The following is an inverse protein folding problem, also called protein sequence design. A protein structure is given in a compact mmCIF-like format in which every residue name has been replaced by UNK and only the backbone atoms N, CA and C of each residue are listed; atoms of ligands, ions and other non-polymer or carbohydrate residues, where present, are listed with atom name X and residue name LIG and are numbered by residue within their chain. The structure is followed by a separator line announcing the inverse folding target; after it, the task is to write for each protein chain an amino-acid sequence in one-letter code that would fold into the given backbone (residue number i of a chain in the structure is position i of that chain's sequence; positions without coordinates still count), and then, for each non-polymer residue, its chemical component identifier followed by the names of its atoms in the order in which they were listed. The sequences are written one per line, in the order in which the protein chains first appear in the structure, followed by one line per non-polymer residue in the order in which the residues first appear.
data_IF_584632043788
#
_entry.id   IF_584632043788
#
_cell.length_a   1.000
_cell.length_b   1.000
_cell.length_c   1.000
_cell.angle_alpha   90.00
_cell.angle_beta   90.00
_cell.angle_gamma   90.00
#
_symmetry.space_group_name_H-M   'P 1'
#
loop_
_entity.id
_entity.type
_entity.pdbx_description
1 polymer ?
#
# COMPACT_ATOMS: atom_id res chain seq x y z
N UNK A 1 -11.50 -4.36 22.91
CA UNK A 1 -12.22 -5.97 23.49
C UNK A 1 -13.24 -5.70 21.91
N UNK A 2 -12.27 -6.51 21.42
CA UNK A 2 -13.52 -6.99 20.22
C UNK A 2 -14.47 -8.17 20.35
N UNK A 3 -15.65 -7.77 20.20
CA UNK A 3 -17.31 -8.94 20.51
C UNK A 3 -17.06 -10.04 19.26
N UNK A 4 -17.59 -10.79 19.40
CA UNK A 4 -17.87 -11.94 18.35
C UNK A 4 -18.87 -11.69 17.23
N UNK A 5 -18.16 -12.10 15.87
CA UNK A 5 -19.06 -10.80 14.45
C UNK A 5 -20.47 -11.23 14.95
N UNK A 6 -21.19 -10.52 14.39
CA UNK A 6 -22.82 -10.72 14.23
C UNK A 6 -23.13 -9.77 12.60
N UNK A 7 -23.39 -11.27 11.56
CA UNK A 7 -23.62 -10.11 10.51
C UNK A 7 -22.42 -9.98 10.10
N UNK A 8 -21.93 -8.83 9.07
CA UNK A 8 -21.09 -8.18 8.62
C UNK A 8 -20.43 -6.93 9.59
N UNK A 9 -20.92 -7.12 10.60
CA UNK A 9 -20.36 -6.18 12.07
C UNK A 9 -19.84 -7.20 13.07
N UNK A 10 -18.80 -6.53 13.55
CA UNK A 10 -18.34 -6.48 15.03
C UNK A 10 -18.45 -5.47 15.73
N UNK A 11 -18.41 -5.66 17.32
CA UNK A 11 -18.39 -4.72 18.14
C UNK A 11 -17.21 -4.39 18.73
N UNK A 12 -16.79 -2.75 19.19
CA UNK A 12 -16.06 -2.66 20.39
C UNK A 12 -16.20 -1.72 20.88
N UNK A 13 -15.74 -1.45 21.93
CA UNK A 13 -15.28 -0.72 23.01
C UNK A 13 -15.15 1.03 22.18
N UNK A 14 -15.83 2.17 22.54
CA UNK A 14 -15.58 3.28 22.37
C UNK A 14 -14.86 4.04 23.73
N UNK A 15 -14.06 4.62 22.40
CA UNK A 15 -12.75 5.34 23.26
C UNK A 15 -13.07 6.91 23.18
N UNK A 16 -13.20 7.03 22.59
CA UNK A 16 -13.67 8.81 21.76
C UNK A 16 -14.33 9.05 20.83
N UNK A 17 -15.35 9.58 21.12
CA UNK A 17 -16.22 10.65 19.46
C UNK A 17 -15.81 11.73 19.47
N UNK A 18 -15.26 12.14 17.80
CA UNK A 18 -14.63 13.12 17.45
C UNK A 18 -15.55 14.02 16.55
N UNK A 19 -16.69 14.85 16.72
CA UNK A 19 -17.42 15.36 16.33
C UNK A 19 -16.49 16.06 14.90
N UNK A 20 -17.33 15.73 13.63
CA UNK A 20 -16.59 15.87 12.29
C UNK A 20 -15.44 15.21 12.14
N UNK A 21 -14.78 14.51 12.57
CA UNK A 21 -13.41 13.90 13.13
C UNK A 21 -13.26 13.20 11.35
N UNK A 22 -14.25 12.81 10.88
CA UNK A 22 -14.13 11.93 9.32
C UNK A 22 -14.21 13.38 8.79
N UNK A 23 -15.17 14.47 8.53
CA UNK A 23 -15.24 15.66 7.63
C UNK A 23 -16.27 15.41 7.37
N UNK A 24 -16.99 16.49 6.54
CA UNK A 24 -18.41 16.83 6.09
C UNK A 24 -19.34 16.45 7.04
N UNK A 25 -19.49 16.92 7.90
CA UNK A 25 -20.40 16.70 9.25
C UNK A 25 -20.30 15.09 9.79
N UNK A 26 -19.44 13.99 9.37
CA UNK A 26 -19.00 12.87 9.78
C UNK A 26 -18.72 12.32 11.06
N UNK A 27 -19.19 12.06 11.97
CA UNK A 27 -17.96 11.56 13.76
C UNK A 27 -17.28 10.45 13.12
N UNK A 28 -16.16 10.99 14.14
CA UNK A 28 -15.12 9.56 13.86
C UNK A 28 -15.24 9.24 15.35
N UNK A 29 -14.99 7.71 15.76
CA UNK A 29 -15.16 7.20 16.79
C UNK A 29 -13.97 6.46 16.66
N UNK A 30 -13.30 7.13 18.37
CA UNK A 30 -11.89 6.52 18.45
C UNK A 30 -10.60 6.79 17.27
N UNK A 31 -10.62 7.30 16.59
CA UNK A 31 -10.11 7.80 15.08
C UNK A 31 -10.14 6.66 14.09
N UNK A 32 -11.63 6.18 14.26
CA UNK A 32 -12.08 5.14 12.89
C UNK A 32 -13.06 5.83 11.85
N UNK A 33 -12.73 6.22 11.00
CA UNK A 33 -13.75 7.17 9.98
C UNK A 33 -14.27 5.44 9.06
N UNK A 34 -15.32 5.95 8.16
CA UNK A 34 -15.94 5.16 7.01
C UNK A 34 -14.82 5.49 5.58
N UNK A 35 -14.16 3.48 5.35
CA UNK A 35 -13.31 3.80 4.25
C UNK A 35 -12.13 4.01 4.54
N UNK A 36 -11.96 2.95 6.13
CA UNK A 36 -10.98 3.41 6.47
C UNK A 36 -10.07 1.76 6.76
N UNK A 37 -9.35 1.74 6.25
CA UNK A 37 -8.48 -0.09 6.26
C UNK A 37 -7.84 -0.43 7.45
N UNK A 38 -8.87 -1.68 7.90
CA UNK A 38 -8.24 -1.79 9.48
C UNK A 38 -7.73 -3.43 9.38
N UNK A 39 -7.42 -3.83 10.84
CA UNK A 39 -6.81 -5.29 10.80
C UNK A 39 -7.07 -5.76 11.35
N UNK A 40 -7.83 -6.83 12.22
CA UNK A 40 -8.64 -6.81 13.33
C UNK A 40 -7.48 -8.43 13.45
N UNK A 41 -7.29 -8.45 14.82
CA UNK A 41 -6.09 -10.01 14.78
C UNK A 41 -6.54 -10.41 16.61
N UNK A 42 -6.72 -11.82 16.65
CA UNK A 42 -6.10 -12.24 17.68
C UNK A 42 -5.00 -13.05 17.71
N UNK A 43 -4.81 -14.20 19.06
CA UNK A 43 -3.78 -14.82 18.58
C UNK A 43 -3.27 -15.85 17.75
N UNK A 44 -3.83 -16.31 16.95
CA UNK A 44 -4.43 -17.33 15.84
C UNK A 44 -4.33 -16.86 14.40
N UNK A 45 -5.04 -15.85 14.42
CA UNK A 45 -5.09 -15.03 12.57
C UNK A 45 -5.38 -13.45 12.71
N UNK A 46 -5.20 -13.03 11.72
CA UNK A 46 -5.48 -11.65 11.28
C UNK A 46 -6.09 -11.74 10.01
N UNK A 47 -6.85 -10.53 9.67
CA UNK A 47 -7.81 -10.36 8.55
C UNK A 47 -7.64 -8.82 8.43
N UNK A 48 -8.01 -8.35 7.16
CA UNK A 48 -7.83 -6.84 6.44
C UNK A 48 -9.51 -6.70 6.62
N UNK A 49 -9.82 -5.15 6.58
CA UNK A 49 -11.11 -5.01 6.01
C UNK A 49 -11.43 -3.52 6.05
N UNK A 50 -11.99 -3.19 5.35
CA UNK A 50 -12.16 -1.45 5.30
C UNK A 50 -13.59 -1.05 5.92
N UNK A 51 -14.13 -0.80 6.49
CA UNK A 51 -15.28 0.35 6.90
C UNK A 51 -16.02 0.87 5.90
N UNK A 52 -17.02 0.28 5.78
CA UNK A 52 -18.10 0.89 5.24
C UNK A 52 -19.19 2.13 6.23
N UNK A 53 -19.32 1.76 7.58
CA UNK A 53 -20.23 2.48 8.33
C UNK A 53 -20.23 2.28 9.87
N UNK A 54 -20.56 3.13 10.84
CA UNK A 54 -20.24 2.61 11.67
C UNK A 54 -21.80 2.98 12.89
N UNK A 55 -21.98 2.56 14.03
CA UNK A 55 -22.96 2.84 14.34
C UNK A 55 -22.50 2.53 16.11
N UNK A 56 -22.52 4.32 16.89
CA UNK A 56 -22.43 3.49 18.34
C UNK A 56 -24.44 3.83 19.00
N UNK A 57 -23.85 2.54 19.90
CA UNK A 57 -24.99 2.68 20.63
C UNK A 57 -24.31 2.25 22.38
N UNK A 58 -25.02 3.00 23.34
CA UNK A 58 -24.48 2.30 24.51
C UNK A 58 -23.56 1.94 24.83
N UNK A 59 -22.29 3.29 24.20
CA UNK A 59 -21.17 3.08 23.82
C UNK A 59 -20.52 1.87 23.61
N UNK A 60 -20.64 1.25 23.00
CA UNK A 60 -20.68 -0.08 21.93
C UNK A 60 -20.53 0.65 20.25
N UNK A 61 -19.19 0.30 20.09
CA UNK A 61 -18.82 1.46 18.62
C UNK A 61 -19.69 -0.18 17.77
N UNK A 62 -20.79 -0.70 16.76
CA UNK A 62 -20.68 -1.38 15.91
C UNK A 62 -20.35 -1.07 14.38
N UNK A 63 -19.28 -1.87 14.13
CA UNK A 63 -18.69 -1.41 12.95
C UNK A 63 -18.77 -2.32 11.97
N UNK A 64 -19.72 -1.83 10.66
CA UNK A 64 -20.15 -2.40 9.22
C UNK A 64 -18.87 -2.39 8.16
N UNK A 65 -18.65 -3.91 7.68
CA UNK A 65 -17.69 -4.12 6.19
C UNK A 65 -18.41 -5.25 5.17
N UNK A 66 -18.24 -5.30 3.90
CA UNK A 66 -18.50 -5.47 2.74
C UNK A 66 -18.82 -7.14 2.91
N UNK A 67 -19.88 -7.89 2.69
CA UNK A 67 -19.53 -8.67 2.40
C UNK A 67 -18.61 -9.31 0.78
N UNK A 68 -18.36 -10.58 0.72
CA UNK A 68 -18.48 -11.86 0.96
C UNK A 68 -17.23 -12.34 1.83
N UNK A 69 -16.01 -11.63 2.07
CA UNK A 69 -15.01 -12.30 2.97
C UNK A 69 -14.41 -11.31 3.38
N UNK A 70 -13.14 -11.63 4.56
CA UNK A 70 -12.71 -10.57 5.21
C UNK A 70 -11.21 -10.72 3.80
N UNK A 71 -11.02 -8.97 3.71
CA UNK A 71 -9.87 -8.89 2.55
C UNK A 71 -8.62 -10.31 2.87
N UNK A 72 -7.49 -9.88 2.38
CA UNK A 72 -6.57 -10.79 2.20
C UNK A 72 -5.73 -11.15 3.52
N UNK A 73 -5.20 -12.27 4.28
CA UNK A 73 -5.71 -13.58 3.40
C UNK A 73 -7.08 -13.56 3.10
N UNK A 74 -7.85 -13.87 2.21
CA UNK A 74 -9.32 -14.56 2.11
C UNK A 74 -9.61 -15.61 2.94
N UNK A 75 -10.86 -14.99 3.91
CA UNK A 75 -10.98 -16.19 4.51
C UNK A 75 -12.90 -16.17 3.52
N UNK A 76 -13.14 -17.97 3.32
CA UNK A 76 -14.30 -18.14 2.83
C UNK A 76 -15.09 -18.79 3.70
N UNK A 77 -15.05 -18.30 5.07
CA UNK A 77 -16.04 -18.00 6.19
C UNK A 77 -16.02 -16.21 6.26
N UNK A 78 -17.37 -16.05 5.87
CA UNK A 78 -17.89 -15.21 5.94
C UNK A 78 -18.14 -14.48 7.67
N UNK A 79 -18.48 -15.44 8.45
CA UNK A 79 -18.73 -15.32 9.92
C UNK A 79 -17.59 -15.46 10.57
N UNK A 80 -16.08 -15.58 10.09
CA UNK A 80 -15.10 -16.16 11.43
C UNK A 80 -14.78 -14.91 12.19
N UNK A 81 -15.03 -15.40 13.53
CA UNK A 81 -15.17 -14.39 14.50
C UNK A 81 -13.66 -14.76 15.33
N UNK A 82 -13.15 -13.18 15.68
CA UNK A 82 -12.42 -13.15 16.97
C UNK A 82 -12.54 -13.48 18.21
N UNK A 83 -11.23 -14.33 19.06
CA UNK A 83 -11.49 -14.45 20.57
C UNK A 83 -11.81 -13.18 21.26
N UNK A 84 -12.80 -12.60 22.08
CA UNK A 84 -13.12 -11.39 22.42
C UNK A 84 -12.16 -10.90 23.55
N UNK A 85 -11.44 -12.24 24.41
CA UNK A 85 -10.63 -11.90 25.39
C UNK A 85 -9.21 -11.50 24.67
N UNK A 86 -8.75 -11.77 23.71
CA UNK A 86 -7.48 -11.61 23.28
C UNK A 86 -7.44 -10.81 21.82
N UNK A 87 -8.06 -9.81 21.48
CA UNK A 87 -8.42 -9.50 20.24
C UNK A 87 -8.23 -7.78 20.12
N UNK A 88 -7.46 -8.00 18.54
CA UNK A 88 -7.29 -6.30 18.48
C UNK A 88 -7.50 -5.96 17.36
N UNK A 89 -7.48 -4.64 17.29
CA UNK A 89 -8.28 -3.50 16.02
C UNK A 89 -6.94 -2.47 15.69
N UNK A 90 -6.40 -3.08 14.49
CA UNK A 90 -4.99 -1.88 14.21
C UNK A 90 -5.94 -1.14 12.98
N UNK A 91 -5.32 0.31 12.81
CA UNK A 91 -5.60 1.13 11.57
C UNK A 91 -4.51 0.83 10.80
N UNK A 92 -5.08 -0.20 9.26
CA UNK A 92 -4.07 -0.61 8.34
C UNK A 92 -3.59 0.97 7.39
N UNK A 93 -2.47 1.21 7.66
CA UNK A 93 -1.83 2.32 6.42
C UNK A 93 -1.34 1.59 4.92
N UNK A 94 -2.21 2.05 4.21
CA UNK A 94 -1.50 1.79 2.23
C UNK A 94 -0.65 2.80 1.99
N UNK A 95 0.35 2.55 1.45
CA UNK A 95 1.53 3.33 1.00
C UNK A 95 1.52 3.68 -0.67
N UNK A 96 0.80 4.64 -1.50
CA UNK A 96 0.97 3.92 -2.69
C UNK A 96 1.90 5.20 -3.34
N UNK A 97 2.51 4.64 -4.30
CA UNK A 97 3.77 5.11 -5.13
C UNK A 97 3.50 5.51 -6.41
N UNK A 98 3.19 5.94 -7.43
CA UNK A 98 3.39 5.72 -9.03
C UNK A 98 3.75 7.37 -9.78
N UNK A 99 4.00 7.15 -10.74
CA UNK A 99 4.88 8.43 -11.62
C UNK A 99 3.72 8.85 -12.49
N UNK A 100 3.24 10.07 -12.43
CA UNK A 100 2.84 10.75 -13.18
C UNK A 100 3.48 11.83 -14.07
N UNK A 101 3.03 12.64 -15.07
CA UNK A 101 3.78 13.87 -15.67
C UNK A 101 3.03 15.12 -14.85
N UNK A 102 4.07 16.00 -14.12
CA UNK A 102 3.55 17.16 -13.17
C UNK A 102 1.86 17.94 -14.21
N UNK A 103 2.34 18.25 -14.78
CA UNK A 103 1.73 19.16 -15.95
C UNK A 103 2.15 19.22 -17.62
N UNK A 104 0.81 18.47 -18.33
CA UNK A 104 1.36 18.50 -19.76
C UNK A 104 2.48 19.74 -20.49
N UNK A 105 2.43 20.94 -19.37
CA UNK A 105 3.23 22.10 -20.10
C UNK A 105 4.79 22.03 -19.74
N UNK A 106 5.04 20.85 -18.75
CA UNK A 106 6.96 21.27 -18.30
C UNK A 106 6.84 19.89 -18.53
N UNK A 107 5.98 18.89 -18.96
CA UNK A 107 6.52 17.37 -19.11
C UNK A 107 7.11 16.71 -18.29
N UNK A 108 7.36 17.27 -16.91
CA UNK A 108 8.36 16.56 -15.77
C UNK A 108 7.62 15.27 -15.76
N UNK A 109 8.13 14.14 -15.36
CA UNK A 109 7.83 13.11 -14.42
C UNK A 109 8.26 13.19 -13.18
N UNK A 110 7.49 12.69 -12.48
CA UNK A 110 7.74 12.96 -10.92
C UNK A 110 6.97 11.36 -9.88
N UNK A 111 8.00 11.36 -9.64
CA UNK A 111 7.40 10.19 -8.34
C UNK A 111 6.29 10.75 -7.04
N UNK A 112 5.22 10.25 -7.64
CA UNK A 112 4.31 10.50 -6.33
C UNK A 112 3.88 9.77 -5.24
N UNK A 113 3.86 10.03 -4.01
CA UNK A 113 3.21 8.99 -2.84
C UNK A 113 1.65 9.93 -2.64
N UNK A 114 1.28 8.68 -2.10
CA UNK A 114 -0.51 9.10 -1.31
C UNK A 114 -0.02 7.89 -0.11
N UNK A 115 -0.44 8.82 0.92
CA UNK A 115 -0.74 7.59 2.17
C UNK A 115 -2.59 7.53 2.71
N UNK A 116 -2.95 6.30 2.69
CA UNK A 116 -3.90 6.18 2.64
C UNK A 116 -4.96 6.93 1.89
N UNK A 117 -6.13 7.74 2.88
CA UNK A 117 -7.03 8.62 1.99
C UNK A 117 -6.09 10.19 1.89
N UNK A 118 -4.54 10.56 2.55
CA UNK A 118 -4.12 10.97 2.64
C UNK A 118 -3.90 12.18 1.31
N UNK A 119 -3.96 13.19 1.03
CA UNK A 119 -3.31 13.66 -0.04
C UNK A 119 -2.23 13.33 -1.06
N UNK A 120 -2.62 13.53 -2.36
CA UNK A 120 -1.54 13.18 -3.19
C UNK A 120 -0.47 13.87 -3.22
N UNK A 121 0.85 13.29 -2.64
CA UNK A 121 2.59 13.97 -2.79
C UNK A 121 3.43 14.24 -3.78
N UNK A 122 4.15 14.95 -3.78
CA UNK A 122 5.18 15.10 -4.95
C UNK A 122 6.26 14.33 -4.29
N UNK A 123 6.91 13.88 -4.49
CA UNK A 123 8.52 13.08 -3.68
C UNK A 123 9.69 13.27 -4.64
N UNK A 124 9.92 13.23 -5.71
CA UNK A 124 11.26 13.03 -6.46
C UNK A 124 10.74 13.69 -7.92
N UNK A 125 10.92 14.54 -8.63
CA UNK A 125 11.25 15.04 -9.95
C UNK A 125 11.85 14.06 -10.87
N UNK A 126 11.83 14.24 -12.25
CA UNK A 126 12.49 13.05 -13.24
C UNK A 126 12.60 12.14 -13.23
N UNK A 127 11.50 11.16 -12.08
CA UNK A 127 11.69 10.10 -12.24
C UNK A 127 10.56 9.50 -13.49
N UNK A 128 11.17 8.77 -14.15
CA UNK A 128 10.61 8.52 -15.96
C UNK A 128 9.77 6.82 -15.57
N UNK A 129 10.75 6.06 -14.88
CA UNK A 129 10.45 4.59 -15.16
C UNK A 129 10.94 4.23 -13.43
N UNK A 130 9.83 3.07 -13.23
CA UNK A 130 10.37 2.34 -11.91
C UNK A 130 9.82 0.83 -12.16
N UNK A 131 10.79 0.02 -11.57
CA UNK A 131 10.78 -1.51 -11.73
C UNK A 131 10.85 -1.92 -10.17
N UNK A 132 10.15 -2.82 -10.21
CA UNK A 132 10.36 -3.49 -8.78
C UNK A 132 10.39 -5.05 -8.82
N UNK A 133 11.47 -5.96 -8.58
CA UNK A 133 11.13 -6.97 -8.05
C UNK A 133 11.28 -7.68 -6.46
N UNK A 134 10.50 -8.71 -6.08
CA UNK A 134 10.03 -8.90 -4.70
C UNK A 134 10.98 -10.26 -4.72
N UNK A 135 11.83 -10.25 -3.47
CA UNK A 135 13.01 -11.63 -3.02
C UNK A 135 12.16 -12.56 -2.49
N UNK A 136 11.47 -13.22 -2.93
CA UNK A 136 11.31 -14.72 -2.08
C UNK A 136 12.20 -15.80 -1.66
N UNK A 137 11.42 -15.97 -0.30
CA UNK A 137 12.26 -17.01 0.59
C UNK A 137 12.12 -18.20 0.38
N UNK A 138 11.89 -19.14 -0.32
CA UNK A 138 11.63 -20.43 -0.11
C UNK A 138 11.42 -21.69 0.69
N UNK A 139 13.23 -21.52 1.29
CA UNK A 139 13.42 -22.68 1.90
C UNK A 139 13.41 -22.19 3.59
N UNK A 140 12.71 -21.01 3.67
CA UNK A 140 12.76 -20.09 5.20
C UNK A 140 13.80 -19.47 5.92
N UNK A 141 14.85 -19.45 5.40
CA UNK A 141 16.37 -19.13 6.16
C UNK A 141 16.57 -17.52 6.21
N UNK A 142 15.29 -16.87 6.04
CA UNK A 142 15.28 -15.23 5.78
C UNK A 142 16.06 -14.74 4.51
N UNK A 143 16.47 -15.42 4.19
CA UNK A 143 17.37 -15.06 2.54
C UNK A 143 16.49 -15.18 1.17
N UNK A 144 16.56 -14.05 0.37
CA UNK A 144 15.91 -14.41 -1.10
C UNK A 144 16.61 -15.79 -1.68
N UNK A 145 15.94 -16.66 -1.92
CA UNK A 145 16.37 -17.38 -3.11
C UNK A 145 16.31 -17.12 -4.69
N UNK A 146 14.84 -16.16 -4.85
CA UNK A 146 14.87 -15.75 -6.28
C UNK A 146 14.07 -13.98 -6.00
N UNK A 147 14.37 -13.44 -7.36
CA UNK A 147 13.85 -11.89 -7.53
C UNK A 147 13.11 -12.26 -8.64
N UNK A 148 11.18 -12.16 -8.04
CA UNK A 148 10.51 -12.29 -9.12
C UNK A 148 9.53 -10.90 -9.42
N UNK A 149 8.43 -11.06 -10.50
CA UNK A 149 7.64 -9.89 -10.88
C UNK A 149 6.15 -10.34 -9.75
N UNK A 150 6.07 -9.44 -9.51
CA UNK A 150 4.88 -9.38 -8.22
C UNK A 150 3.57 -10.73 -8.90
N UNK A 151 3.60 -10.65 -10.13
CA UNK A 151 2.63 -11.37 -11.18
C UNK A 151 3.58 -12.97 -10.89
N UNK A 152 4.80 -12.96 -10.43
CA UNK A 152 5.21 -14.06 -10.55
C UNK A 152 5.16 -14.90 -9.09
N UNK A 153 5.09 -13.80 -7.74
CA UNK A 153 5.20 -14.52 -6.36
C UNK A 153 3.23 -15.34 -6.13
N UNK A 154 3.72 -16.17 -5.55
CA UNK A 154 2.67 -17.28 -5.14
C UNK A 154 2.07 -17.12 -3.50
N UNK A 155 3.60 -16.73 -2.92
CA UNK A 155 2.90 -16.23 -1.46
C UNK A 155 3.66 -15.41 -1.00
N UNK A 156 3.14 -14.04 -1.00
CA UNK A 156 3.72 -12.76 -0.37
C UNK A 156 4.11 -12.66 1.05
N UNK A 157 3.81 -13.81 1.45
CA UNK A 157 4.26 -13.96 3.26
C UNK A 157 5.72 -14.25 3.48
N UNK A 158 6.15 -14.85 2.12
CA UNK A 158 7.71 -15.67 1.97
C UNK A 158 8.40 -14.54 1.40
N UNK A 159 7.96 -12.60 1.09
CA UNK A 159 8.70 -12.08 0.91
C UNK A 159 9.90 -11.32 1.47
N UNK A 160 10.97 -11.46 1.33
CA UNK A 160 11.82 -11.30 2.45
C UNK A 160 12.90 -9.71 2.22
N UNK A 161 12.51 -9.79 0.76
CA UNK A 161 13.44 -8.20 -0.20
C UNK A 161 12.94 -7.72 -0.73
N UNK A 162 13.24 -6.50 -1.48
CA UNK A 162 12.62 -5.97 -3.00
C UNK A 162 14.01 -5.66 -3.21
N UNK A 163 13.82 -5.50 -4.32
CA UNK A 163 14.90 -4.40 -5.38
C UNK A 163 13.82 -3.69 -6.31
N UNK A 164 14.40 -2.33 -6.06
CA UNK A 164 13.74 -1.27 -6.83
C UNK A 164 15.00 -0.80 -7.88
N UNK A 165 14.76 -0.29 -8.86
CA UNK A 165 15.28 0.35 -10.16
C UNK A 165 14.45 1.91 -10.88
N UNK A 166 15.20 2.72 -10.63
CA UNK A 166 14.76 3.92 -10.81
C UNK A 166 15.40 4.56 -12.34
N UNK A 167 14.54 4.87 -13.43
CA UNK A 167 15.26 5.75 -14.30
C UNK A 167 14.97 7.24 -14.08
N UNK A 168 16.10 7.77 -13.38
CA UNK A 168 15.94 9.49 -13.79
C UNK A 168 16.45 10.04 -14.75
N UNK A 169 15.71 11.31 -15.23
CA UNK A 169 16.28 11.76 -16.02
C UNK A 169 16.42 13.83 -15.61
N UNK A 170 17.08 14.76 -16.35
CA UNK A 170 17.47 16.01 -16.09
C UNK A 170 15.93 16.63 -16.22
N UNK A 171 15.49 17.38 -14.99
CA UNK A 171 14.30 17.96 -15.36
C UNK A 171 14.74 18.97 -16.42
N UNK A 172 15.42 19.20 -17.23
CA UNK A 172 15.46 20.61 -18.16
C UNK A 172 16.80 19.46 -19.61
N UNK A 173 15.95 19.79 -20.82
CA UNK A 173 17.45 19.06 -21.83
C UNK A 173 18.22 19.64 -21.68
N UNK A 174 19.16 18.55 -22.22
CA UNK A 174 20.67 19.89 -22.94
C UNK A 174 20.64 19.84 -24.31
N UNK A 175 19.98 21.18 -24.73
CA UNK A 175 19.84 21.71 -25.86
C UNK A 175 20.88 22.02 -26.83
N UNK A 176 22.21 22.07 -26.05
CA UNK A 176 23.55 21.30 -27.03
C UNK A 176 24.15 19.90 -27.68
N UNK A 177 23.30 19.25 -27.03
CA UNK A 177 23.03 17.76 -27.68
C UNK A 177 21.58 17.36 -28.94
N UNK A 178 22.60 16.42 -29.72
CA UNK A 178 21.50 15.52 -30.57
C UNK A 178 20.29 15.13 -29.59
N UNK A 179 19.14 14.96 -30.23
CA UNK A 179 17.84 14.04 -29.67
C UNK A 179 18.30 12.76 -29.95
N UNK A 180 18.11 11.86 -28.88
CA UNK A 180 18.34 10.36 -29.38
C UNK A 180 17.15 9.41 -28.29
N UNK A 181 16.83 8.88 -28.83
CA UNK A 181 15.99 7.36 -28.63
C UNK A 181 17.37 6.17 -27.99
N UNK A 182 17.11 6.19 -27.15
CA UNK A 182 17.97 5.57 -26.10
C UNK A 182 17.27 3.85 -25.07
N UNK A 183 17.94 2.85 -24.85
CA UNK A 183 17.18 1.73 -24.49
C UNK A 183 18.12 1.95 -22.85
N UNK A 184 17.37 1.50 -21.90
CA UNK A 184 17.66 1.53 -20.47
C UNK A 184 17.07 0.22 -19.94
N UNK A 185 17.95 -0.53 -19.41
CA UNK A 185 17.42 -1.75 -18.27
C UNK A 185 17.56 -1.67 -17.05
N UNK A 186 16.40 -1.96 -15.99
CA UNK A 186 16.08 -1.35 -15.50
C UNK A 186 15.53 -3.17 -14.82
N UNK A 187 16.04 -3.78 -13.45
CA UNK A 187 15.94 -5.34 -13.32
C UNK A 187 15.18 -6.17 -14.42
N UNK A 188 15.97 -6.30 -15.19
CA UNK A 188 15.78 -7.25 -16.49
C UNK A 188 15.00 -6.73 -17.53
N UNK A 189 14.03 -5.75 -16.94
CA UNK A 189 13.04 -5.01 -17.82
C UNK A 189 13.66 -3.51 -19.07
N UNK A 190 13.55 -4.05 -20.17
CA UNK A 190 14.10 -2.50 -21.24
C UNK A 190 13.19 -1.68 -21.47
N UNK A 191 13.55 -0.33 -21.04
CA UNK A 191 12.79 0.77 -21.28
C UNK A 191 13.42 1.89 -22.36
N UNK A 192 12.45 1.70 -23.56
CA UNK A 192 13.27 2.87 -25.13
C UNK A 192 12.45 4.16 -24.49
N UNK A 193 13.27 5.05 -24.23
CA UNK A 193 12.76 6.83 -24.32
C UNK A 193 12.77 6.97 -25.17
N UNK A 194 11.89 8.02 -25.12
CA UNK A 194 11.74 8.98 -26.42
C UNK A 194 12.54 9.74 -27.01
N UNK A 195 12.57 10.56 -28.17
CA UNK A 195 13.72 10.64 -29.30
C UNK A 195 14.04 12.40 -28.48
N UNK A 196 14.47 12.68 -27.53
CA UNK A 196 14.73 13.87 -26.55
C UNK A 196 16.41 14.47 -26.30
N UNK A 197 16.45 14.67 -25.55
CA UNK A 197 17.71 15.66 -25.02
C UNK A 197 18.22 15.53 -23.83
N UNK A 198 17.03 14.82 -23.22
CA UNK A 198 17.63 14.81 -21.53
C UNK A 198 18.63 13.71 -20.96
N UNK A 199 19.32 13.77 -20.37
CA UNK A 199 20.25 13.09 -19.48
C UNK A 199 19.63 11.96 -18.56
N UNK A 200 19.71 11.21 -18.72
CA UNK A 200 19.38 9.83 -17.95
C UNK A 200 20.31 8.79 -17.05
N UNK A 201 20.15 8.07 -16.13
CA UNK A 201 20.96 7.48 -15.40
C UNK A 201 19.75 6.71 -14.94
N UNK A 202 20.19 4.94 -14.30
CA UNK A 202 19.46 4.12 -13.44
C UNK A 202 20.27 4.05 -12.36
N UNK A 203 18.89 4.24 -11.45
CA UNK A 203 19.66 4.18 -10.01
C UNK A 203 18.97 2.84 -9.54
N UNK A 204 19.48 2.03 -8.82
CA UNK A 204 19.22 0.85 -8.21
C UNK A 204 19.21 0.23 -6.84
N UNK A 205 18.68 -0.48 -6.40
CA UNK A 205 18.54 -0.54 -4.38
C UNK A 205 17.84 -2.04 -4.38
N UNK A 206 18.64 -2.49 -3.37
CA UNK A 206 17.81 -3.89 -2.59
C UNK A 206 18.11 -3.38 -1.22
N UNK A 207 16.78 -4.02 -0.65
CA UNK A 207 15.94 -4.03 0.54
C UNK A 207 15.47 -4.93 1.24
N UNK A 208 15.84 -5.47 2.35
CA UNK A 208 15.58 -6.56 3.04
C UNK A 208 14.63 -5.70 3.89
N UNK A 209 13.58 -6.69 3.88
CA UNK A 209 12.03 -6.82 4.68
C UNK A 209 12.17 -7.63 6.21
N UNK A 210 11.99 -6.39 6.76
CA UNK A 210 11.89 -7.28 8.61
C UNK A 210 10.44 -7.07 8.92
N UNK A 211 10.04 -8.56 8.11
CA UNK A 211 8.61 -8.97 8.82
C UNK A 211 8.77 -10.00 9.40
N UNK A 212 8.30 -9.17 11.13
CA UNK A 212 8.77 -10.11 11.74
C UNK A 212 8.13 -10.98 12.20
N UNK A 213 8.84 -12.25 12.78
CA UNK A 213 7.79 -13.64 12.92
C UNK A 213 7.92 -13.41 14.79
#
# INVERSE_FOLDING_TARGET
MLQPKQHYSFKVRNLSQENDGCGTGTHGYSGICPGDLMIASDCVKARTFTVQGMHLASGELSIYHTPPSWGYPADPNPNSQFNPAYSYLFKGITVSYFIRVRDQDSGVPVLYRKVGKGAVEELVEGVENMQILYGEDSDGDGIPNQFLKADGISDFGRVVSIRIALLMRSISEKTRRPATTRNFTLLGTTFTTPEDRHLRKVFDATIQLRNGH
#
